data_IF_921929799293
#
_entry.id   IF_921929799293
#
_cell.length_a   1.000
_cell.length_b   1.000
_cell.length_c   1.000
_cell.angle_alpha   90.00
_cell.angle_beta   90.00
_cell.angle_gamma   90.00
#
_symmetry.space_group_name_H-M   'P 1'
#
loop_
_entity.id
_entity.type
_entity.pdbx_description
1 polymer ?
#
# COMPACT_ATOMS: atom_id res chain seq x y z
N UNK A 1 0.54 -1.21 -34.24
CA UNK A 1 -0.28 -1.81 -32.77
C UNK A 1 0.05 -2.82 -32.26
N UNK A 2 0.94 -1.92 -30.91
CA UNK A 2 1.48 -2.68 -30.33
C UNK A 2 0.61 -3.27 -28.88
N UNK A 3 0.68 -4.16 -28.04
CA UNK A 3 -0.57 -4.40 -27.08
C UNK A 3 -0.40 -3.62 -25.28
N UNK A 4 -1.60 -3.21 -25.40
CA UNK A 4 -1.07 -2.05 -24.07
C UNK A 4 -1.02 -2.79 -23.04
N UNK A 5 0.22 -2.77 -22.85
CA UNK A 5 0.95 -2.36 -21.57
C UNK A 5 0.47 -1.87 -20.49
N UNK A 6 -1.06 -2.64 -19.61
CA UNK A 6 -1.71 -2.36 -18.44
C UNK A 6 -0.19 -1.28 -17.38
N UNK A 7 -0.95 -0.33 -17.54
CA UNK A 7 -0.62 0.72 -16.53
C UNK A 7 -0.98 0.25 -14.99
N UNK A 8 -0.30 -1.19 -14.40
CA UNK A 8 -0.77 -1.33 -12.53
C UNK A 8 -0.06 -0.41 -12.31
N UNK A 9 -1.01 0.67 -11.62
CA UNK A 9 -0.85 1.46 -10.57
C UNK A 9 0.66 1.01 -9.96
N UNK A 10 1.98 1.50 -10.08
CA UNK A 10 3.15 1.15 -9.12
C UNK A 10 3.02 0.56 -7.99
N UNK A 11 1.91 0.88 -6.91
CA UNK A 11 1.35 -0.08 -5.99
C UNK A 11 0.81 -1.18 -6.05
N UNK A 12 0.27 -1.36 -7.48
CA UNK A 12 -0.62 -2.57 -7.43
C UNK A 12 0.54 -3.54 -8.01
N UNK A 13 1.25 -3.03 -8.94
CA UNK A 13 2.29 -4.04 -9.14
C UNK A 13 3.49 -4.33 -7.92
N UNK A 14 3.69 -3.42 -7.66
CA UNK A 14 4.35 -3.79 -5.98
C UNK A 14 4.02 -4.75 -4.81
N UNK A 15 2.62 -4.74 -4.62
CA UNK A 15 2.03 -5.84 -3.89
C UNK A 15 1.86 -6.94 -4.17
N UNK A 16 1.65 -7.28 -6.37
CA UNK A 16 1.66 -8.35 -6.33
C UNK A 16 2.93 -9.25 -6.66
N UNK A 17 4.10 -8.12 -6.97
CA UNK A 17 5.70 -9.10 -6.86
C UNK A 17 5.97 -9.34 -5.00
N UNK A 18 5.22 -8.67 -4.25
CA UNK A 18 5.28 -9.27 -2.88
C UNK A 18 4.82 -10.39 -2.26
N UNK A 19 3.50 -10.86 -3.19
CA UNK A 19 2.76 -11.82 -2.95
C UNK A 19 3.20 -13.23 -3.74
N UNK A 20 3.72 -12.64 -4.72
CA UNK A 20 4.61 -14.06 -5.74
C UNK A 20 6.20 -14.51 -4.98
N UNK A 21 6.75 -13.52 -4.11
CA UNK A 21 8.02 -13.49 -3.17
C UNK A 21 7.61 -14.34 -1.87
N UNK A 22 6.26 -14.06 -1.44
CA UNK A 22 5.98 -14.55 -0.31
C UNK A 22 5.24 -16.14 -0.83
N UNK A 23 4.92 -16.50 -1.77
CA UNK A 23 4.83 -17.66 -2.34
C UNK A 23 6.09 -18.34 -2.53
N UNK A 24 6.92 -18.12 -3.07
CA UNK A 24 8.56 -18.44 -3.88
C UNK A 24 9.31 -19.09 -2.62
N UNK A 25 9.35 -17.88 -1.54
CA UNK A 25 9.73 -18.20 -0.21
C UNK A 25 9.29 -19.79 0.46
N UNK A 26 7.82 -19.28 0.88
CA UNK A 26 7.21 -20.62 1.43
C UNK A 26 7.36 -22.12 0.64
N UNK A 27 7.39 -22.07 -0.51
CA UNK A 27 7.71 -23.24 -1.05
C UNK A 27 9.43 -23.72 -1.12
N UNK A 28 10.09 -22.49 -1.12
CA UNK A 28 11.47 -22.86 -0.54
C UNK A 28 12.11 -23.66 0.70
N UNK A 29 11.07 -22.72 1.46
CA UNK A 29 11.02 -23.45 2.88
C UNK A 29 10.59 -24.52 3.11
N UNK A 30 9.76 -24.97 2.57
CA UNK A 30 9.24 -26.72 2.68
C UNK A 30 10.07 -27.73 2.33
N UNK A 31 10.85 -27.19 0.99
CA UNK A 31 11.65 -27.91 -0.06
C UNK A 31 12.88 -28.35 0.95
N UNK A 32 13.60 -27.20 1.22
CA UNK A 32 14.45 -27.08 2.64
C UNK A 32 14.55 -27.90 3.63
N UNK A 33 13.43 -27.76 4.08
CA UNK A 33 12.78 -28.97 4.82
C UNK A 33 12.93 -30.24 4.98
N UNK A 34 12.19 -30.06 3.69
CA UNK A 34 12.57 -31.82 2.83
C UNK A 34 13.73 -32.40 2.73
N UNK A 35 14.92 -31.43 2.51
CA UNK A 35 16.23 -31.98 2.12
C UNK A 35 16.97 -31.53 3.49
N UNK A 36 16.62 -31.32 4.65
CA UNK A 36 17.23 -31.07 6.09
C UNK A 36 18.64 -29.88 5.92
N UNK A 37 18.29 -29.41 5.00
CA UNK A 37 19.16 -28.25 4.88
C UNK A 37 18.98 -27.23 5.69
N UNK A 38 19.10 -26.80 6.91
CA UNK A 38 18.60 -25.47 7.71
C UNK A 38 18.73 -24.14 7.45
N UNK A 39 20.21 -24.42 6.79
CA UNK A 39 20.91 -22.76 5.94
C UNK A 39 19.72 -22.14 5.34
N UNK A 40 19.34 -22.69 4.49
CA UNK A 40 18.21 -22.75 3.47
C UNK A 40 17.01 -22.47 3.70
N UNK A 41 16.57 -23.00 4.72
CA UNK A 41 15.33 -22.94 5.86
C UNK A 41 15.43 -21.58 6.21
N UNK A 42 16.68 -20.94 7.34
CA UNK A 42 16.94 -19.84 7.03
C UNK A 42 16.87 -18.88 6.63
N UNK A 43 16.88 -19.16 5.86
CA UNK A 43 17.36 -17.71 4.41
C UNK A 43 16.19 -17.29 3.78
N UNK A 44 15.14 -18.80 3.72
CA UNK A 44 13.74 -18.41 3.15
C UNK A 44 13.10 -17.67 4.12
N UNK A 45 13.10 -17.95 5.40
CA UNK A 45 12.21 -17.68 6.44
C UNK A 45 12.98 -16.19 6.29
N UNK A 46 13.82 -15.61 6.11
CA UNK A 46 13.92 -14.07 6.28
C UNK A 46 13.52 -13.91 5.14
N UNK A 47 13.35 -14.28 3.92
CA UNK A 47 13.18 -13.12 3.04
C UNK A 47 11.33 -12.93 3.03
N UNK A 48 10.79 -13.82 3.53
CA UNK A 48 9.39 -14.25 3.96
C UNK A 48 9.07 -13.03 4.55
N UNK A 49 9.96 -13.05 5.77
CA UNK A 49 9.46 -12.55 7.15
C UNK A 49 10.12 -11.23 6.27
N UNK A 50 10.54 -10.27 5.84
CA UNK A 50 10.61 -9.08 5.14
C UNK A 50 9.85 -8.79 4.41
N UNK A 51 9.57 -9.81 3.29
CA UNK A 51 8.30 -9.46 2.42
C UNK A 51 6.78 -9.37 3.00
N UNK A 52 6.55 -10.29 4.07
CA UNK A 52 5.63 -9.85 5.05
C UNK A 52 5.99 -8.60 5.51
N UNK A 53 6.94 -8.02 6.24
CA UNK A 53 7.07 -6.48 6.82
C UNK A 53 7.08 -5.29 5.80
N UNK A 54 7.74 -5.60 4.71
CA UNK A 54 7.42 -4.87 3.65
C UNK A 54 5.93 -4.82 3.03
N UNK A 55 5.07 -5.89 2.88
CA UNK A 55 3.48 -5.74 2.75
C UNK A 55 2.80 -5.65 3.68
N UNK A 56 2.76 -5.35 5.18
CA UNK A 56 2.24 -4.75 6.34
C UNK A 56 2.25 -3.58 6.03
N UNK A 57 3.25 -2.82 5.89
CA UNK A 57 4.18 -1.19 5.91
C UNK A 57 3.82 -0.58 4.79
N UNK A 58 2.96 -1.28 3.63
CA UNK A 58 2.15 -0.30 2.21
C UNK A 58 0.99 -0.12 3.05
N UNK A 59 0.37 1.40 2.56
CA UNK A 59 -0.64 1.81 3.35
C UNK A 59 -1.75 1.76 2.39
N UNK A 60 -1.91 0.52 2.74
CA UNK A 60 -3.13 -0.14 1.82
C UNK A 60 -4.07 0.08 2.80
N UNK A 61 -4.45 0.30 3.99
CA UNK A 61 -5.27 0.38 4.98
C UNK A 61 -6.28 1.99 4.93
N UNK A 62 -7.41 2.12 4.25
CA UNK A 62 -8.35 3.16 4.89
C UNK A 62 -8.50 3.02 6.42
N UNK A 63 -8.17 3.93 6.57
CA UNK A 63 -8.01 4.05 7.91
C UNK A 63 -9.77 4.42 8.50
N UNK A 64 -10.56 4.23 8.77
CA UNK A 64 -11.74 4.60 9.32
C UNK A 64 -11.57 5.44 10.30
N UNK A 65 -11.59 7.23 9.72
CA UNK A 65 -11.59 8.30 11.02
C UNK A 65 -12.76 8.98 11.18
N UNK A 66 -13.37 8.73 12.64
CA UNK A 66 -14.46 9.83 12.73
C UNK A 66 -14.11 10.98 12.37
N UNK A 67 -14.94 11.12 11.58
CA UNK A 67 -15.12 12.79 11.17
C UNK A 67 -16.08 13.41 12.50
N UNK A 68 -15.89 15.10 12.70
CA UNK A 68 -16.60 15.74 13.27
C UNK A 68 -18.07 15.68 12.68
N UNK A 69 -18.97 16.54 13.53
CA UNK A 69 -20.32 16.15 12.13
C UNK A 69 -20.06 17.72 11.26
N UNK A 70 -19.45 18.25 11.65
CA UNK A 70 -19.29 19.94 10.89
C UNK A 70 -18.79 19.88 9.29
N UNK A 71 -17.24 19.00 9.85
CA UNK A 71 -16.29 18.63 8.74
C UNK A 71 -17.40 17.31 7.38
N UNK A 72 -18.37 16.42 8.32
CA UNK A 72 -18.73 15.60 7.76
C UNK A 72 -19.97 16.23 7.13
N UNK A 73 -20.39 17.68 7.20
CA UNK A 73 -21.73 17.95 6.86
C UNK A 73 -20.67 18.87 5.56
N UNK A 74 -19.78 19.95 5.69
CA UNK A 74 -18.69 20.05 4.62
C UNK A 74 -18.54 19.76 3.12
N UNK A 75 -18.59 18.37 3.49
CA UNK A 75 -17.48 16.80 2.85
C UNK A 75 -18.49 16.76 1.94
N UNK A 76 -19.81 16.26 2.40
CA UNK A 76 -21.43 16.15 1.92
C UNK A 76 -21.63 17.46 0.90
N UNK A 77 -21.78 18.57 1.49
CA UNK A 77 -22.08 19.79 0.41
C UNK A 77 -20.91 19.83 -0.70
N UNK A 78 -19.75 19.53 -0.10
CA UNK A 78 -18.67 19.76 -1.51
C UNK A 78 -18.83 18.55 -2.14
N UNK A 79 -18.98 17.61 -1.73
CA UNK A 79 -19.19 16.65 -3.19
C UNK A 79 -20.60 16.34 -3.44
N UNK A 80 -21.39 16.90 -3.10
CA UNK A 80 -22.68 17.60 -4.37
C UNK A 80 -21.77 18.54 -5.17
N UNK A 81 -21.54 19.23 -4.73
CA UNK A 81 -21.12 20.55 -5.66
C UNK A 81 -20.56 20.24 -6.67
N UNK A 82 -19.48 18.84 -6.41
CA UNK A 82 -18.77 18.21 -7.15
C UNK A 82 -18.63 17.18 -8.19
N UNK A 83 -20.15 16.66 -8.04
CA UNK A 83 -20.74 15.19 -8.39
C UNK A 83 -19.84 14.06 -8.44
N UNK A 84 -19.07 14.56 -7.36
CA UNK A 84 -17.74 13.37 -7.05
C UNK A 84 -18.60 12.43 -5.72
N UNK A 85 -17.81 11.73 -5.11
CA UNK A 85 -18.13 10.90 -4.16
C UNK A 85 -17.50 11.18 -2.92
N UNK A 86 -17.74 11.54 -1.56
CA UNK A 86 -17.44 11.77 -1.13
C UNK A 86 -15.71 11.37 -0.14
N UNK A 87 -16.03 10.24 -0.47
CA UNK A 87 -14.39 9.76 0.01
C UNK A 87 -13.17 10.46 -1.23
N UNK A 88 -13.49 10.64 -2.76
CA UNK A 88 -12.49 11.50 -3.30
C UNK A 88 -12.21 12.80 -2.85
N UNK A 89 -13.22 13.56 -2.41
CA UNK A 89 -13.08 14.81 -2.08
C UNK A 89 -11.94 14.85 -0.59
N UNK A 90 -12.23 13.76 0.39
CA UNK A 90 -11.58 13.73 1.17
C UNK A 90 -10.26 13.26 0.68
N UNK A 91 -9.67 12.12 0.18
CA UNK A 91 -8.72 11.88 -0.18
C UNK A 91 -7.76 13.45 -0.84
N UNK A 92 -8.35 13.68 -1.76
CA UNK A 92 -8.09 14.95 -2.32
C UNK A 92 -6.99 16.01 -1.50
N UNK A 93 -8.25 16.34 -0.31
CA UNK A 93 -7.97 17.43 0.73
C UNK A 93 -6.82 16.59 1.15
N UNK A 94 -6.73 15.71 1.89
CA UNK A 94 -5.49 14.56 2.86
C UNK A 94 -4.48 15.07 2.11
N UNK A 95 -4.77 14.81 0.60
CA UNK A 95 -3.22 14.91 -0.49
C UNK A 95 -2.72 16.33 -0.73
N UNK A 96 -3.44 16.82 -0.56
CA UNK A 96 -2.90 18.85 -0.78
C UNK A 96 -2.33 18.70 0.33
N UNK A 97 -2.79 18.83 1.93
CA UNK A 97 -2.75 18.74 3.07
C UNK A 97 -1.39 18.36 3.33
N UNK A 98 -0.75 16.95 3.10
CA UNK A 98 0.22 16.40 2.80
C UNK A 98 1.36 16.52 1.93
N UNK A 99 1.02 17.26 0.88
CA UNK A 99 1.85 17.61 -0.18
C UNK A 99 2.45 19.59 0.52
N UNK A 100 1.90 20.08 1.16
CA UNK A 100 1.49 21.36 1.85
C UNK A 100 2.80 20.72 2.81
N UNK A 101 2.62 19.93 3.94
CA UNK A 101 3.59 19.88 5.01
C UNK A 101 4.75 19.18 4.79
N UNK A 102 5.10 18.68 3.50
CA UNK A 102 6.52 18.07 3.04
C UNK A 102 7.36 19.28 2.65
N UNK A 103 6.36 20.49 1.76
CA UNK A 103 7.37 21.56 1.17
C UNK A 103 7.28 22.33 2.64
N UNK A 104 7.42 22.36 3.78
CA UNK A 104 7.44 22.88 4.75
C UNK A 104 9.02 22.43 5.77
N UNK A 105 9.94 21.39 5.05
CA UNK A 105 10.99 21.26 5.47
C UNK A 105 11.76 22.54 4.93
N UNK A 106 12.47 23.42 6.62
CA UNK A 106 13.51 24.45 6.20
C UNK A 106 14.78 24.02 5.81
N UNK A 107 15.20 24.66 4.96
CA UNK A 107 17.00 25.18 5.43
C UNK A 107 16.98 25.54 6.61
N UNK A 108 18.02 24.65 7.06
CA UNK A 108 18.41 25.30 8.49
C UNK A 108 19.97 24.37 8.57
#
# INVERSE_FOLDING_TARGET
MAPGVREMSTTRRSSWLLTLVVLAAGIGIIDAATARTWDLVAVFGVIMALAVAAASGLPGGRRVLTLRPDLAHWLALRAAAAGEPPDRVADRAIAAYRAGMTDQEPHA
#
